data_IF_274628248525
#
_entry.id   IF_274628248525
#
_cell.length_a   1.000
_cell.length_b   1.000
_cell.length_c   1.000
_cell.angle_alpha   90.00
_cell.angle_beta   90.00
_cell.angle_gamma   90.00
#
_symmetry.space_group_name_H-M   'P 1'
#
loop_
_entity.id
_entity.type
_entity.pdbx_description
1 polymer ?
#
# COMPACT_ATOMS: atom_id res chain seq x y z
N UNK A 1 0.00 -16.58 -25.05
CA UNK A 1 1.07 -15.62 -24.77
C UNK A 1 2.36 -16.11 -25.87
N UNK A 2 3.65 -15.34 -25.83
CA UNK A 2 4.73 -15.83 -26.44
C UNK A 2 5.04 -17.02 -25.85
N UNK A 3 5.91 -18.02 -26.38
CA UNK A 3 6.54 -19.36 -25.74
C UNK A 3 7.76 -19.23 -24.96
N UNK A 4 8.55 -17.82 -25.38
CA UNK A 4 9.37 -17.50 -24.30
C UNK A 4 9.11 -16.78 -23.25
N UNK A 5 7.47 -17.00 -22.90
CA UNK A 5 6.95 -16.11 -21.32
C UNK A 5 5.97 -17.34 -20.93
N UNK A 6 4.79 -17.97 -21.86
CA UNK A 6 4.08 -18.74 -21.29
C UNK A 6 4.64 -19.82 -20.28
N UNK A 7 4.20 -20.29 -19.47
CA UNK A 7 4.40 -21.24 -18.25
C UNK A 7 5.79 -20.99 -17.20
N UNK A 8 6.39 -19.88 -17.69
CA UNK A 8 7.44 -19.38 -16.97
C UNK A 8 7.09 -19.14 -15.58
N UNK A 9 7.83 -19.12 -14.77
CA UNK A 9 7.74 -18.58 -13.27
C UNK A 9 8.02 -17.09 -12.74
N UNK A 10 6.79 -16.25 -12.66
CA UNK A 10 6.91 -14.49 -12.66
C UNK A 10 7.88 -14.36 -11.47
N UNK A 11 8.51 -12.95 -11.98
CA UNK A 11 9.34 -12.98 -10.75
C UNK A 11 8.41 -12.62 -9.45
N UNK A 12 8.87 -12.55 -8.55
CA UNK A 12 8.36 -12.12 -7.02
C UNK A 12 8.74 -11.22 -6.78
N UNK A 13 8.44 -9.58 -6.31
CA UNK A 13 7.29 -9.01 -6.58
C UNK A 13 6.88 -9.24 -8.18
N UNK A 14 5.97 -9.06 -8.47
CA UNK A 14 5.38 -8.70 -10.14
C UNK A 14 4.78 -7.51 -9.74
N UNK A 15 4.79 -6.43 -10.83
CA UNK A 15 3.96 -5.11 -10.73
C UNK A 15 3.00 -5.63 -10.84
N UNK A 16 1.66 -4.74 -10.34
CA UNK A 16 0.26 -4.72 -10.28
C UNK A 16 -0.15 -4.69 -11.68
N UNK A 17 0.39 -4.32 -12.97
CA UNK A 17 0.22 -4.67 -14.36
C UNK A 17 0.20 -5.78 -14.65
N UNK A 18 1.08 -6.62 -14.24
CA UNK A 18 1.43 -8.18 -14.94
C UNK A 18 0.34 -8.95 -14.17
N UNK A 19 -0.66 -8.38 -13.00
CA UNK A 19 -1.53 -9.70 -12.54
C UNK A 19 -2.22 -10.38 -12.93
N UNK A 20 -2.64 -9.75 -14.70
CA UNK A 20 -3.44 -9.93 -15.48
C UNK A 20 -2.84 -11.16 -16.14
N UNK A 21 -1.70 -11.00 -16.18
CA UNK A 21 -1.23 -12.01 -17.17
C UNK A 21 -0.21 -13.27 -16.14
N UNK A 22 -0.13 -13.09 -14.68
CA UNK A 22 0.46 -14.04 -13.95
C UNK A 22 -1.20 -14.98 -13.23
N UNK A 23 -0.96 -16.20 -12.82
CA UNK A 23 -2.10 -17.31 -12.43
C UNK A 23 -1.48 -17.32 -11.08
N UNK A 24 -1.92 -16.20 -10.27
CA UNK A 24 -2.02 -16.37 -8.80
C UNK A 24 -1.96 -17.61 -7.92
N UNK A 25 -2.53 -18.84 -8.56
CA UNK A 25 -2.49 -19.82 -7.68
C UNK A 25 -0.66 -20.61 -7.69
N UNK A 26 -0.64 -20.43 -9.11
CA UNK A 26 0.59 -21.37 -9.56
C UNK A 26 2.10 -20.49 -9.89
N UNK A 27 1.79 -19.04 -9.16
CA UNK A 27 3.06 -17.57 -9.67
C UNK A 27 3.53 -18.15 -11.21
N UNK A 28 2.56 -18.43 -11.99
CA UNK A 28 3.30 -18.42 -13.23
C UNK A 28 2.35 -17.94 -14.20
N UNK A 29 3.40 -17.09 -15.51
CA UNK A 29 2.81 -16.55 -16.49
C UNK A 29 1.43 -17.52 -16.96
N UNK A 30 0.59 -16.97 -17.75
CA UNK A 30 -0.65 -17.86 -18.17
C UNK A 30 0.15 -18.06 -19.27
N UNK A 31 -0.84 -19.46 -20.42
CA UNK A 31 -0.58 -19.66 -21.43
C UNK A 31 -1.40 -18.77 -22.46
N UNK A 32 -2.12 -18.49 -22.15
CA UNK A 32 -3.03 -17.45 -22.87
C UNK A 32 -3.91 -16.46 -21.91
N UNK A 33 -4.01 -15.44 -22.73
CA UNK A 33 -4.68 -14.08 -22.40
C UNK A 33 -5.99 -14.53 -23.23
N UNK A 34 -7.38 -14.48 -21.75
CA UNK A 34 -8.66 -14.37 -22.78
C UNK A 34 -9.47 -13.61 -22.18
N UNK A 35 -10.14 -12.50 -23.10
CA UNK A 35 -10.81 -11.60 -22.60
C UNK A 35 -12.09 -11.51 -23.57
N UNK A 36 -13.45 -11.51 -23.53
CA UNK A 36 -14.64 -11.51 -23.92
C UNK A 36 -14.76 -9.63 -24.54
N UNK A 37 -14.85 -9.70 -25.86
CA UNK A 37 -15.18 -8.75 -26.52
C UNK A 37 -16.46 -8.16 -26.24
N UNK A 38 -17.37 -9.17 -26.18
CA UNK A 38 -18.91 -8.83 -25.30
C UNK A 38 -19.82 -7.91 -26.23
N UNK A 39 -19.75 -8.69 -27.55
CA UNK A 39 -20.12 -8.31 -29.20
C UNK A 39 -20.43 -9.44 -29.72
N UNK A 40 -22.37 -9.69 -30.58
CA UNK A 40 -22.21 -10.83 -31.19
C UNK A 40 -21.94 -10.01 -32.97
N UNK A 41 -21.35 -8.59 -33.35
CA UNK A 41 -21.02 -8.19 -34.32
C UNK A 41 -19.82 -8.08 -34.38
N UNK A 42 -19.33 -9.02 -36.08
CA UNK A 42 -18.04 -9.01 -35.89
C UNK A 42 -17.61 -8.17 -36.23
N UNK A 43 -17.89 -6.44 -36.96
CA UNK A 43 -17.21 -5.84 -37.34
C UNK A 43 -17.00 -4.88 -36.01
N UNK A 44 -18.28 -4.71 -35.37
CA UNK A 44 -17.68 -4.16 -34.02
C UNK A 44 -16.52 -4.61 -33.02
N UNK A 45 -16.65 -6.20 -32.89
CA UNK A 45 -15.65 -6.95 -32.46
C UNK A 45 -14.08 -6.99 -33.03
N UNK A 46 -14.50 -6.88 -34.32
CA UNK A 46 -12.75 -6.80 -35.01
C UNK A 46 -12.07 -5.15 -34.38
N UNK A 47 -13.08 -4.42 -34.16
CA UNK A 47 -12.64 -2.66 -34.02
C UNK A 47 -12.08 -2.77 -32.54
N UNK A 48 -13.16 -3.62 -32.16
CA UNK A 48 -12.77 -3.23 -30.43
C UNK A 48 -11.56 -3.80 -29.62
N UNK A 49 -11.27 -5.23 -30.67
CA UNK A 49 -10.32 -6.33 -30.63
C UNK A 49 -8.51 -5.47 -30.48
N UNK A 50 -8.43 -4.52 -31.54
CA UNK A 50 -7.70 -3.60 -31.95
C UNK A 50 -6.48 -3.15 -31.11
N UNK A 51 -7.43 -2.54 -30.02
CA UNK A 51 -6.90 -1.75 -28.54
C UNK A 51 -6.21 -3.11 -27.67
N UNK A 52 -7.31 -4.03 -27.74
CA UNK A 52 -6.68 -5.37 -26.50
C UNK A 52 -5.54 -5.87 -27.00
N UNK A 53 -5.55 -6.12 -28.08
CA UNK A 53 -3.97 -6.30 -29.23
C UNK A 53 -2.91 -5.84 -27.96
N UNK A 54 -3.32 -4.50 -28.45
CA UNK A 54 -2.07 -3.49 -28.07
C UNK A 54 -1.60 -3.40 -26.51
N UNK A 55 -2.65 -3.63 -26.13
CA UNK A 55 -2.69 -3.52 -24.66
C UNK A 55 -1.56 -5.04 -24.08
N UNK A 56 -2.43 -5.77 -25.09
CA UNK A 56 -1.92 -7.10 -24.54
C UNK A 56 0.28 -7.30 -25.27
N UNK A 57 -0.10 -6.57 -25.77
CA UNK A 57 1.36 -6.91 -26.68
C UNK A 57 2.67 -5.57 -25.51
N UNK A 58 1.52 -4.69 -25.21
CA UNK A 58 2.71 -3.76 -23.96
C UNK A 58 2.81 -4.86 -22.53
N UNK A 59 2.08 -5.66 -22.27
CA UNK A 59 2.38 -6.43 -20.82
C UNK A 59 3.02 -7.48 -21.51
N UNK A 60 3.29 -8.01 -22.70
CA UNK A 60 4.50 -9.17 -23.15
C UNK A 60 5.73 -8.34 -22.81
N UNK A 61 5.82 -6.98 -23.22
CA UNK A 61 7.22 -6.60 -23.51
C UNK A 61 7.51 -5.77 -21.61
N UNK A 62 6.92 -5.60 -20.75
CA UNK A 62 6.96 -5.58 -19.12
C UNK A 62 7.28 -6.91 -19.02
N UNK A 63 6.21 -7.92 -19.09
CA UNK A 63 6.76 -9.38 -18.37
C UNK A 63 7.90 -9.28 -19.13
N UNK A 64 8.71 -9.52 -20.53
CA UNK A 64 9.91 -10.00 -20.54
C UNK A 64 11.01 -8.89 -20.06
N UNK A 65 10.61 -7.50 -20.01
CA UNK A 65 11.58 -6.48 -18.81
C UNK A 65 11.90 -7.32 -17.54
N UNK A 66 10.62 -7.94 -17.10
CA UNK A 66 10.53 -7.95 -15.36
C UNK A 66 11.68 -9.33 -15.87
N UNK A 67 11.41 -10.58 -16.75
CA UNK A 67 11.85 -11.69 -16.44
C UNK A 67 13.97 -11.16 -16.81
N UNK A 68 14.47 -10.21 -17.96
CA UNK A 68 15.21 -9.80 -18.04
C UNK A 68 16.11 -9.29 -16.60
N UNK A 69 15.13 -8.30 -16.05
CA UNK A 69 15.38 -6.93 -14.76
C UNK A 69 16.18 -7.91 -13.74
N UNK A 70 14.95 -9.35 -13.62
CA UNK A 70 15.49 -9.89 -12.48
C UNK A 70 14.53 -9.66 -11.40
N UNK A 71 14.34 -10.00 -10.38
CA UNK A 71 13.97 -9.13 -8.93
C UNK A 71 15.10 -8.00 -8.74
N UNK A 72 14.81 -7.02 -8.69
CA UNK A 72 16.03 -5.93 -7.93
C UNK A 72 16.78 -6.26 -7.05
N UNK A 73 18.13 -7.13 -7.42
CA UNK A 73 18.41 -8.15 -5.92
C UNK A 73 19.57 -7.09 -5.25
N UNK A 74 19.04 -6.17 -4.77
CA UNK A 74 20.14 -5.33 -4.20
C UNK A 74 19.56 -4.20 -3.80
N UNK A 75 18.56 -3.90 -2.57
CA UNK A 75 18.04 -2.80 -2.26
C UNK A 75 19.28 -1.71 -1.64
N UNK A 76 19.29 -0.82 -2.68
CA UNK A 76 19.90 0.55 -2.66
C UNK A 76 20.12 1.08 -1.05
N UNK A 77 20.89 1.41 -0.32
CA UNK A 77 21.36 1.95 0.88
C UNK A 77 20.79 2.75 1.08
N UNK A 78 20.03 3.82 0.42
CA UNK A 78 19.13 4.79 0.78
C UNK A 78 18.11 4.50 0.91
N UNK A 79 17.65 3.16 -0.18
CA UNK A 79 16.18 3.08 0.16
C UNK A 79 15.76 2.34 1.61
N UNK A 80 17.23 1.53 2.11
CA UNK A 80 17.21 1.43 3.25
C UNK A 80 17.09 2.11 4.56
N UNK A 81 17.74 2.95 3.88
CA UNK A 81 17.60 4.37 5.59
C UNK A 81 16.52 5.03 5.00
N UNK A 82 16.06 5.45 4.12
CA UNK A 82 14.34 5.85 3.75
C UNK A 82 13.33 4.57 4.91
N UNK A 83 13.42 3.43 4.61
CA UNK A 83 12.64 2.40 4.95
C UNK A 83 12.56 3.06 6.87
N UNK A 84 14.07 3.13 7.36
CA UNK A 84 14.32 3.47 8.74
C UNK A 84 13.51 4.04 9.23
N UNK A 85 13.96 5.05 8.29
CA UNK A 85 13.71 6.62 8.71
C UNK A 85 12.03 6.85 8.86
N UNK A 86 11.71 6.16 7.86
CA UNK A 86 9.91 6.30 7.55
C UNK A 86 9.02 5.18 8.70
N UNK A 87 9.80 4.30 9.04
CA UNK A 87 9.37 3.61 10.58
C UNK A 87 9.30 4.70 11.79
N UNK A 88 11.04 5.20 12.27
CA UNK A 88 10.94 5.89 12.95
C UNK A 88 9.85 6.67 13.13
N UNK A 89 9.54 8.34 12.19
CA UNK A 89 8.55 9.14 11.79
C UNK A 89 7.11 8.41 12.34
N UNK A 90 7.05 7.32 11.95
CA UNK A 90 5.64 6.57 12.02
C UNK A 90 5.47 6.24 13.22
N UNK A 91 5.93 6.12 14.21
CA UNK A 91 5.97 5.34 15.44
C UNK A 91 6.39 6.85 16.68
N UNK A 92 6.93 7.71 15.87
CA UNK A 92 6.66 9.21 16.51
C UNK A 92 5.54 9.68 16.32
N UNK A 93 4.74 10.33 15.30
CA UNK A 93 3.54 10.33 14.81
C UNK A 93 2.01 9.09 15.46
N UNK A 94 2.48 8.39 15.87
CA UNK A 94 1.48 7.39 16.56
C UNK A 94 1.42 8.07 17.70
N UNK A 95 2.51 8.19 18.43
CA UNK A 95 2.62 9.04 20.08
C UNK A 95 1.95 10.17 20.22
N UNK A 96 2.02 10.98 18.98
CA UNK A 96 1.53 12.16 18.81
C UNK A 96 -0.15 12.26 18.45
N UNK A 97 -0.27 11.32 17.90
CA UNK A 97 -1.85 11.44 17.91
C UNK A 97 -2.51 10.57 18.89
N UNK A 98 -1.64 9.53 19.64
CA UNK A 98 -2.33 9.45 21.10
C UNK A 98 -2.35 10.32 22.13
N UNK A 99 -1.52 10.76 21.87
CA UNK A 99 -1.38 11.97 23.25
C UNK A 99 -2.26 13.06 22.48
N UNK A 100 -2.64 13.56 21.80
CA UNK A 100 -3.78 14.28 20.97
C UNK A 100 -5.39 14.06 21.76
N UNK A 101 -5.75 12.54 21.02
CA UNK A 101 -6.40 12.06 21.49
C UNK A 101 -6.92 11.58 23.25
N UNK A 102 -5.81 11.21 23.98
CA UNK A 102 -5.70 10.41 24.94
C UNK A 102 -6.20 8.78 24.62
N UNK A 103 -6.05 8.30 25.92
CA UNK A 103 -6.31 6.67 25.56
C UNK A 103 -8.33 6.85 26.61
N UNK A 104 -8.42 7.50 27.05
CA UNK A 104 -9.64 7.81 27.82
C UNK A 104 -9.79 6.71 29.24
N UNK A 105 -8.66 6.25 30.01
CA UNK A 105 -9.01 5.79 30.54
C UNK A 105 -9.62 6.88 32.09
N UNK A 106 -11.08 6.36 32.35
CA UNK A 106 -11.31 6.81 33.57
C UNK A 106 -10.95 5.62 35.05
N UNK A 107 -10.25 5.59 35.70
CA UNK A 107 -10.31 4.23 36.61
C UNK A 107 -11.23 4.30 37.55
N UNK A 108 -12.30 5.75 37.56
CA UNK A 108 -12.95 5.60 39.04
C UNK A 108 -14.54 5.30 38.60
N UNK A 109 -14.68 5.26 37.08
CA UNK A 109 -15.68 5.19 36.41
C UNK A 109 -15.72 4.22 35.57
N UNK A 110 -14.60 3.27 35.62
CA UNK A 110 -14.03 1.68 34.86
C UNK A 110 -14.58 2.34 33.15
N UNK A 111 -14.35 3.64 32.93
CA UNK A 111 -15.12 3.64 31.46
C UNK A 111 -13.71 3.65 30.70
N UNK A 112 -13.25 3.64 29.06
CA UNK A 112 -12.69 3.84 28.28
C UNK A 112 -13.18 4.24 27.15
N UNK A 113 -13.44 5.57 27.06
CA UNK A 113 -13.37 6.45 26.12
C UNK A 113 -12.86 7.85 25.83
N UNK A 114 -11.83 8.35 25.05
CA UNK A 114 -11.15 9.22 25.17
C UNK A 114 -12.04 10.46 24.51
N UNK A 115 -11.93 11.56 25.02
CA UNK A 115 -12.70 12.58 25.24
C UNK A 115 -11.92 13.37 24.07
N UNK A 116 -11.06 13.57 23.78
CA UNK A 116 -9.97 13.89 22.42
C UNK A 116 -9.64 15.43 23.35
N UNK A 117 -9.60 15.41 24.88
CA UNK A 117 -8.87 16.64 25.16
C UNK A 117 -7.68 16.39 25.68
N UNK A 118 -6.88 15.14 25.14
CA UNK A 118 -5.33 14.58 25.14
C UNK A 118 -5.33 14.02 26.32
N UNK A 119 -4.02 13.76 26.88
CA UNK A 119 -4.19 12.59 28.03
C UNK A 119 -4.19 12.53 29.27
N UNK A 120 -5.10 12.12 30.26
CA UNK A 120 -5.28 12.47 31.63
C UNK A 120 -4.18 12.09 32.55
N UNK A 121 -3.91 12.18 33.56
CA UNK A 121 -2.80 11.97 34.34
C UNK A 121 -2.85 10.19 34.15
N UNK A 122 -3.83 9.63 34.42
CA UNK A 122 -4.15 8.40 34.28
C UNK A 122 -3.53 7.52 33.19
N UNK A 123 -4.08 8.41 32.33
CA UNK A 123 -3.28 8.01 31.29
C UNK A 123 -2.34 8.35 30.58
N UNK A 124 -1.57 9.22 31.05
CA UNK A 124 -0.11 9.35 31.13
C UNK A 124 0.50 8.45 32.05
N UNK A 125 0.03 8.49 32.85
CA UNK A 125 1.00 6.97 34.09
C UNK A 125 0.86 5.76 33.46
N UNK A 126 -0.21 5.22 32.65
CA UNK A 126 -0.44 3.95 32.31
C UNK A 126 0.39 3.45 30.67
N UNK A 127 0.52 4.87 30.03
CA UNK A 127 1.69 5.32 28.85
C UNK A 127 2.82 5.36 29.61
N UNK A 128 3.52 6.01 30.22
CA UNK A 128 4.79 5.87 30.81
C UNK A 128 5.19 4.42 31.01
N UNK A 129 4.02 3.57 31.73
CA UNK A 129 4.90 2.41 31.84
C UNK A 129 4.88 0.80 30.58
N UNK A 130 3.66 1.46 29.63
CA UNK A 130 4.09 0.89 28.47
C UNK A 130 5.37 1.42 27.38
N UNK A 131 5.43 2.54 27.98
CA UNK A 131 6.68 2.86 27.01
C UNK A 131 8.10 2.25 27.47
N UNK A 132 8.03 2.56 28.98
CA UNK A 132 9.10 2.09 29.71
C UNK A 132 9.24 0.32 29.37
N UNK A 133 8.52 -0.46 29.35
CA UNK A 133 8.34 -1.98 28.67
C UNK A 133 9.13 -2.01 27.21
N UNK A 134 8.22 -1.08 26.20
CA UNK A 134 9.49 -1.05 25.21
C UNK A 134 10.36 -0.61 25.17
N UNK A 135 10.55 0.22 26.31
CA UNK A 135 12.11 0.92 25.70
C UNK A 135 13.21 -0.42 26.55
N UNK A 136 12.83 -1.33 27.25
CA UNK A 136 13.27 -2.48 28.08
C UNK A 136 13.45 -4.07 26.63
N UNK A 137 12.65 -4.03 26.04
CA UNK A 137 12.44 -4.66 24.71
C UNK A 137 13.22 -4.29 24.00
N UNK A 138 12.95 -2.96 23.45
CA UNK A 138 13.81 -2.62 22.20
C UNK A 138 15.46 -2.45 22.88
N UNK A 139 15.78 -2.23 23.90
CA UNK A 139 17.19 -2.41 24.48
C UNK A 139 17.41 -3.53 24.12
N UNK A 140 16.81 -4.79 24.44
CA UNK A 140 17.08 -6.08 24.56
C UNK A 140 17.45 -6.66 22.97
N UNK A 141 16.68 -5.93 22.01
CA UNK A 141 16.81 -6.49 20.74
C UNK A 141 18.07 -5.48 19.76
N UNK A 142 18.34 -4.67 20.24
CA UNK A 142 19.74 -3.85 19.88
C UNK A 142 20.90 -4.46 20.80
N UNK A 143 20.30 -5.35 21.69
CA UNK A 143 22.02 -5.68 22.36
C UNK A 143 22.55 -7.00 21.83
N UNK A 144 21.31 -7.89 21.66
CA UNK A 144 20.84 -8.99 20.55
C UNK A 144 21.51 -8.40 19.01
N UNK A 145 21.55 -7.59 18.81
CA UNK A 145 21.08 -7.25 17.42
C UNK A 145 20.28 -7.76 16.45
N UNK A 146 19.14 -8.12 17.01
CA UNK A 146 18.22 -9.03 16.27
C UNK A 146 16.66 -8.45 16.69
N UNK A 147 15.86 -8.27 15.75
CA UNK A 147 14.71 -8.03 15.91
C UNK A 147 13.38 -9.01 16.44
N UNK A 148 12.59 -8.88 17.21
CA UNK A 148 11.66 -9.87 17.71
C UNK A 148 10.47 -9.68 16.41
N UNK A 149 9.73 -10.75 16.64
CA UNK A 149 8.58 -10.75 16.61
C UNK A 149 8.11 -9.16 15.66
N UNK A 150 7.85 -8.45 16.44
CA UNK A 150 7.07 -7.16 16.10
C UNK A 150 7.52 -6.20 15.32
N UNK A 151 8.91 -6.56 15.68
CA UNK A 151 10.08 -5.52 14.67
C UNK A 151 9.40 -6.69 13.33
N UNK A 152 9.85 -7.60 13.11
CA UNK A 152 10.03 -8.70 11.57
C UNK A 152 8.15 -8.18 11.10
N UNK A 153 7.13 -8.29 11.80
CA UNK A 153 5.94 -7.99 11.38
C UNK A 153 6.13 -6.03 10.51
N UNK A 154 6.69 -5.33 11.52
CA UNK A 154 6.44 -3.67 10.90
C UNK A 154 7.57 -3.61 9.86
N UNK A 155 8.68 -4.58 9.63
CA UNK A 155 9.18 -4.94 8.56
C UNK A 155 9.07 -5.58 7.30
N UNK A 156 8.03 -6.36 7.19
CA UNK A 156 7.27 -7.52 6.20
C UNK A 156 5.98 -6.29 5.44
N UNK A 157 5.41 -5.51 6.69
CA UNK A 157 4.10 -4.93 6.39
C UNK A 157 5.66 -3.09 5.69
N UNK A 158 6.22 -2.97 5.73
CA UNK A 158 6.97 -1.85 5.12
C UNK A 158 7.76 -2.24 3.85
N UNK A 159 8.30 -3.41 3.66
CA UNK A 159 8.40 -4.10 2.61
C UNK A 159 7.01 -4.22 1.99
N UNK A 160 5.83 -5.06 1.87
CA UNK A 160 4.63 -4.91 1.70
C UNK A 160 4.15 -3.57 1.12
N UNK A 161 3.98 -2.56 1.48
CA UNK A 161 3.49 -1.18 1.52
C UNK A 161 3.98 -0.60 0.15
N UNK A 162 5.53 -1.07 -0.33
CA UNK A 162 6.41 -0.50 -1.19
C UNK A 162 6.06 -1.54 -2.41
N UNK A 163 5.41 -2.77 -2.05
CA UNK A 163 5.76 -3.76 -3.42
C UNK A 163 7.19 -4.28 -3.28
N UNK A 164 7.82 -4.59 -2.15
CA UNK A 164 9.59 -4.85 -2.44
C UNK A 164 9.39 -6.48 -1.74
N UNK A 165 9.84 -7.82 -2.40
CA UNK A 165 10.13 -8.53 -1.96
C UNK A 165 11.44 -9.17 -1.64
N UNK A 166 11.93 -9.07 -0.17
CA UNK A 166 13.53 -9.25 0.07
C UNK A 166 13.47 -11.08 0.70
N UNK A 167 13.88 -12.26 0.31
CA UNK A 167 14.31 -12.91 1.01
C UNK A 167 14.71 -12.93 2.16
N UNK A 168 14.41 -13.84 3.28
CA UNK A 168 15.23 -13.59 4.96
C UNK A 168 16.59 -13.95 4.82
N UNK A 169 17.50 -14.74 4.00
CA UNK A 169 19.03 -14.69 3.65
C UNK A 169 19.41 -14.01 2.91
N UNK A 170 18.97 -13.13 2.27
CA UNK A 170 19.32 -11.66 1.55
C UNK A 170 20.27 -10.44 2.53
N UNK A 171 20.94 -10.42 2.40
CA UNK A 171 22.57 -9.72 3.35
C UNK A 171 21.43 -8.32 2.98
N UNK A 172 21.08 -7.62 2.15
CA UNK A 172 19.93 -6.34 2.66
C UNK A 172 18.97 -7.09 3.51
N UNK A 173 18.65 -7.82 3.70
CA UNK A 173 17.28 -7.91 4.67
C UNK A 173 17.89 -7.46 5.96
N UNK A 174 19.25 -8.60 6.59
CA UNK A 174 20.24 -7.96 8.21
C UNK A 174 19.87 -6.75 8.09
N UNK A 175 20.77 -6.05 6.54
CA UNK A 175 20.90 -4.30 6.90
C UNK A 175 19.74 -3.61 7.08
N UNK A 176 18.74 -3.83 6.76
CA UNK A 176 17.15 -3.42 6.82
C UNK A 176 16.78 -3.37 8.90
N UNK A 177 16.57 -4.55 8.55
CA UNK A 177 16.84 -5.08 10.22
C UNK A 177 17.07 -4.46 11.60
N UNK A 178 18.50 -4.37 11.32
CA UNK A 178 19.44 -2.92 12.01
C UNK A 178 18.84 -1.95 11.96
N UNK A 179 18.88 -1.44 10.66
CA UNK A 179 18.00 -0.35 10.53
C UNK A 179 16.55 0.12 10.91
N UNK A 180 15.81 -1.01 11.02
CA UNK A 180 14.31 -0.45 12.12
C UNK A 180 14.84 -0.61 13.71
N UNK A 181 15.62 -1.49 13.84
CA UNK A 181 16.37 -1.41 15.35
C UNK A 181 16.66 -0.11 15.74
N UNK A 182 17.22 0.46 14.94
CA UNK A 182 18.09 2.07 15.38
C UNK A 182 16.93 3.03 15.31
N UNK A 183 15.84 2.70 14.37
CA UNK A 183 15.39 3.93 13.98
C UNK A 183 13.95 3.88 15.40
N UNK A 184 13.92 2.35 15.71
CA UNK A 184 12.51 2.30 16.70
C UNK A 184 14.01 2.81 18.06
N UNK A 185 14.78 2.74 18.49
CA UNK A 185 15.21 3.29 19.50
C UNK A 185 15.43 4.48 19.77
N UNK A 186 15.95 5.36 18.54
CA UNK A 186 15.69 6.82 18.24
C UNK A 186 14.42 7.03 18.65
N UNK A 187 12.72 6.36 17.92
CA UNK A 187 11.93 6.73 18.43
C UNK A 187 11.28 6.80 19.81
N UNK A 188 11.85 5.56 20.10
CA UNK A 188 11.44 5.19 21.87
C UNK A 188 12.36 6.27 22.28
N UNK A 189 13.29 6.97 22.23
CA UNK A 189 14.05 7.78 22.51
C UNK A 189 13.45 9.20 22.90
N UNK A 190 13.10 9.66 21.92
CA UNK A 190 12.36 11.07 21.16
C UNK A 190 10.90 11.05 21.57
N UNK A 191 10.15 9.57 21.97
CA UNK A 191 8.67 9.65 23.15
C UNK A 191 9.05 9.81 24.78
N UNK A 192 10.20 9.30 24.79
CA UNK A 192 10.64 9.32 26.67
C UNK A 192 10.76 11.19 26.82
N UNK A 193 11.57 11.58 26.17
CA UNK A 193 12.20 12.88 25.73
C UNK A 193 10.84 13.68 26.00
N UNK A 194 9.62 13.68 25.07
CA UNK A 194 8.02 14.11 24.97
C UNK A 194 7.48 13.95 26.57
N UNK A 195 8.02 12.33 26.72
CA UNK A 195 7.39 12.20 28.16
C UNK A 195 7.83 13.30 29.86
N UNK A 196 8.86 13.90 29.08
CA UNK A 196 9.42 14.43 30.02
C UNK A 196 9.34 15.80 29.96
N UNK A 197 8.36 16.02 28.67
CA UNK A 197 8.33 17.45 27.96
C UNK A 197 9.05 18.61 27.30
N UNK A 198 10.50 17.44 26.75
CA UNK A 198 10.75 18.24 25.84
C UNK A 198 10.05 18.22 24.21
N UNK A 199 10.01 19.11 23.51
CA UNK A 199 9.49 19.36 22.55
C UNK A 199 10.38 18.79 21.09
N UNK A 200 10.48 17.23 20.75
CA UNK A 200 10.85 16.27 20.02
C UNK A 200 9.77 17.10 18.84
N UNK A 201 10.46 16.85 17.48
CA UNK A 201 9.43 17.07 15.96
C UNK A 201 9.34 15.79 15.74
N UNK A 202 8.64 15.40 14.84
CA UNK A 202 8.59 14.24 14.10
C UNK A 202 8.93 14.63 12.83
N UNK A 203 10.02 13.53 12.79
CA UNK A 203 11.25 13.85 11.67
C UNK A 203 10.33 14.05 10.26
N UNK A 204 10.42 14.47 9.31
CA UNK A 204 9.44 14.56 7.78
C UNK A 204 10.66 13.78 7.24
N UNK A 205 9.69 12.79 6.31
CA UNK A 205 10.15 11.51 5.75
C UNK A 205 10.54 12.61 4.09
N UNK A 206 11.88 12.84 3.74
CA UNK A 206 12.03 13.27 2.23
C UNK A 206 10.82 12.25 1.64
N UNK A 207 9.76 12.75 0.27
CA UNK A 207 9.52 11.90 -0.59
C UNK A 207 10.62 11.22 -1.54
N UNK A 208 10.30 10.18 -2.03
CA UNK A 208 11.00 9.40 -2.68
C UNK A 208 11.41 10.06 -4.10
N UNK A 209 12.86 10.07 -4.34
CA UNK A 209 12.81 10.47 -5.85
C UNK A 209 12.52 9.70 -6.79
N UNK A 210 12.14 8.29 -6.53
CA UNK A 210 11.70 7.37 -7.78
C UNK A 210 10.49 7.21 -7.63
N UNK A 211 9.40 7.45 -6.80
CA UNK A 211 8.41 6.70 -6.42
C UNK A 211 7.70 7.58 -7.85
N UNK A 212 6.86 7.15 -9.03
CA UNK A 212 6.31 7.09 -9.62
C UNK A 212 4.92 7.65 -9.28
N UNK A 213 4.20 9.01 -9.09
CA UNK A 213 2.89 8.99 -8.05
C UNK A 213 1.89 7.87 -8.80
N UNK A 214 1.32 7.24 -7.73
CA UNK A 214 0.32 6.28 -8.27
C UNK A 214 -0.72 7.43 -8.87
N UNK A 215 -1.16 6.84 -9.51
CA UNK A 215 -2.65 7.38 -10.00
C UNK A 215 -3.60 7.55 -8.92
N UNK A 216 -4.08 6.62 -8.17
CA UNK A 216 -4.58 7.25 -7.17
C UNK A 216 -4.25 8.69 -6.12
N UNK A 217 -3.00 8.67 -6.11
CA UNK A 217 -2.31 9.81 -4.96
C UNK A 217 -2.02 10.87 -6.02
N UNK A 218 -1.93 10.93 -7.23
CA UNK A 218 -2.21 12.27 -8.34
C UNK A 218 -3.86 12.68 -7.85
N UNK A 219 -4.64 11.82 -7.52
CA UNK A 219 -6.18 11.65 -7.94
C UNK A 219 -6.80 12.33 -6.66
N UNK A 220 -5.93 11.68 -5.65
CA UNK A 220 -5.98 12.50 -4.08
C UNK A 220 -5.80 14.22 -4.09
N UNK A 221 -4.49 14.05 -4.54
CA UNK A 221 -4.04 15.59 -4.57
C UNK A 221 -4.59 16.63 -5.33
N UNK A 222 -5.37 16.12 -6.52
CA UNK A 222 -6.15 16.63 -7.09
C UNK A 222 -7.67 17.37 -6.67
N UNK A 223 -8.13 16.15 -5.66
CA UNK A 223 -9.30 16.23 -5.22
C UNK A 223 -9.28 17.33 -4.01
N UNK A 224 -7.70 17.62 -3.34
CA UNK A 224 -7.18 18.27 -2.40
C UNK A 224 -6.94 19.74 -2.68
N UNK A 225 -6.68 19.97 -4.16
CA UNK A 225 -6.70 21.18 -5.11
C UNK A 225 -5.74 21.84 -5.23
N UNK A 226 -4.24 20.96 -4.88
CA UNK A 226 -2.78 21.31 -5.29
C UNK A 226 -2.73 21.43 -6.71
N UNK A 227 -3.90 20.87 -7.73
CA UNK A 227 -2.85 21.17 -9.16
C UNK A 227 -3.50 22.77 -9.63
N UNK A 228 -2.66 23.76 -9.22
CA UNK A 228 -2.83 25.32 -9.98
C UNK A 228 -1.84 26.39 -9.54
N UNK A 229 -0.30 25.84 -9.35
CA UNK A 229 0.80 26.58 -9.45
C UNK A 229 2.12 25.96 -9.98
N UNK A 230 2.11 24.79 -10.86
CA UNK A 230 3.34 25.24 -11.84
C UNK A 230 3.23 25.34 -12.72
N UNK A 231 4.22 26.75 -12.84
CA UNK A 231 4.58 27.54 -13.72
C UNK A 231 6.10 27.43 -14.23
N UNK A 232 5.34 26.61 -15.57
CA UNK A 232 6.38 26.02 -16.74
C UNK A 232 6.91 27.53 -17.01
N UNK A 233 8.10 27.97 -17.01
CA UNK A 233 9.02 28.82 -17.58
C UNK A 233 9.29 28.67 -19.04
N UNK A 234 8.17 29.40 -19.64
CA UNK A 234 8.55 29.28 -21.24
C UNK A 234 6.74 28.98 -22.12
N UNK A 235 6.16 29.72 -22.14
CA UNK A 235 5.32 29.65 -22.98
C UNK A 235 4.93 31.32 -23.54
N UNK A 236 5.44 31.85 -24.68
CA UNK A 236 5.43 32.67 -24.94
C UNK A 236 3.96 32.90 -25.95
N UNK A 237 3.52 33.81 -25.60
CA UNK A 237 1.72 34.45 -25.92
C UNK A 237 1.42 34.31 -27.32
N UNK A 238 1.27 33.80 -28.05
CA UNK A 238 0.80 34.42 -29.36
C UNK A 238 -0.89 34.81 -29.34
N UNK A 239 -1.41 35.62 -30.26
CA UNK A 239 -2.77 35.92 -29.96
C UNK A 239 -4.05 35.28 -30.22
N UNK A 240 -4.73 35.95 -29.78
CA UNK A 240 -6.47 35.73 -30.27
C UNK A 240 -7.24 35.71 -31.61
N UNK A 241 -7.29 34.87 -32.46
CA UNK A 241 -8.40 34.08 -33.36
C UNK A 241 -9.51 33.95 -32.89
N UNK A 242 -11.03 35.05 -33.05
CA UNK A 242 -12.34 34.56 -32.81
C UNK A 242 -12.74 33.81 -34.02
N UNK A 243 -13.83 32.91 -33.69
CA UNK A 243 -14.51 32.49 -34.59
C UNK A 243 -15.62 31.78 -33.31
N UNK A 244 -17.03 31.89 -33.49
CA UNK A 244 -17.82 31.51 -32.70
C UNK A 244 -18.87 30.02 -34.01
N UNK A 245 -19.01 29.19 -33.14
CA UNK A 245 -20.19 27.87 -33.46
C UNK A 245 -20.32 27.58 -32.31
N UNK A 246 -22.04 28.23 -32.78
CA UNK A 246 -23.63 28.04 -32.11
C UNK A 246 -24.39 27.00 -32.44
N UNK A 247 -24.50 26.16 -31.62
CA UNK A 247 -25.33 24.85 -31.57
C UNK A 247 -26.47 24.74 -30.75
N UNK A 248 -27.56 24.99 -30.84
CA UNK A 248 -28.81 25.52 -29.86
C UNK A 248 -29.15 23.75 -30.22
N UNK A 249 -29.52 23.50 -28.44
CA UNK A 249 -30.17 22.74 -28.39
C UNK A 249 -31.59 22.37 -27.89
N UNK A 250 -32.70 22.22 -28.84
CA UNK A 250 -34.21 22.38 -28.50
C UNK A 250 -34.65 21.04 -27.45
N UNK A 251 -35.24 20.67 -26.83
CA UNK A 251 -35.87 19.96 -25.81
C UNK A 251 -37.30 18.97 -26.79
N UNK A 252 -36.89 18.34 -26.69
CA UNK A 252 -38.49 17.86 -26.50
C UNK A 252 -38.37 15.99 -25.58
N UNK A 253 -39.35 16.86 -24.17
CA UNK A 253 -40.08 15.80 -23.50
C UNK A 253 -41.00 14.96 -24.09
N UNK A 254 -41.24 13.72 -24.15
CA UNK A 254 -42.03 12.76 -24.55
C UNK A 254 -42.35 11.87 -22.89
N UNK A 255 -43.58 11.43 -22.55
CA UNK A 255 -43.45 10.84 -21.34
C UNK A 255 -43.91 9.44 -20.95
N UNK A 256 -43.91 8.61 -20.52
CA UNK A 256 -44.95 7.65 -20.07
C UNK A 256 -44.32 5.99 -20.74
N UNK A 257 -44.24 5.19 -20.18
CA UNK A 257 -45.17 3.98 -19.74
C UNK A 257 -44.73 2.87 -19.23
N UNK A 258 -44.45 2.47 -18.01
CA UNK A 258 -44.34 0.84 -17.16
C UNK A 258 -43.75 -0.57 -17.76
N UNK A 259 -43.36 -0.68 -17.00
CA UNK A 259 -43.13 -2.37 -16.75
C UNK A 259 -42.39 -2.44 -15.53
N UNK A 260 -42.95 -2.82 -14.49
CA UNK A 260 -42.01 -3.50 -13.42
C UNK A 260 -41.81 -5.19 -13.47
N UNK A 261 -40.31 -5.62 -13.21
CA UNK A 261 -40.46 -7.04 -12.92
C UNK A 261 -40.41 -6.89 -11.68
N UNK A 262 -41.30 -7.82 -10.89
CA UNK A 262 -41.31 -8.88 -9.66
C UNK A 262 -40.24 -10.25 -9.39
N UNK A 263 -40.28 -11.11 -9.25
CA UNK A 263 -38.93 -11.08 -8.65
C UNK A 263 -38.20 -12.38 -8.55
N UNK A 264 -37.10 -12.54 -8.36
CA UNK A 264 -36.71 -14.03 -8.08
C UNK A 264 -35.55 -14.23 -6.91
N UNK A 265 -36.28 -15.02 -5.67
CA UNK A 265 -35.80 -15.51 -4.87
C UNK A 265 -34.62 -16.55 -5.14
N UNK A 266 -33.26 -16.51 -4.78
CA UNK A 266 -32.15 -16.59 -5.13
C UNK A 266 -31.59 -16.99 -3.78
N UNK A 267 -31.76 -18.05 -2.56
CA UNK A 267 -30.99 -18.88 -1.46
C UNK A 267 -29.47 -18.37 -1.68
N UNK A 268 -28.79 -18.10 -1.41
CA UNK A 268 -27.78 -18.44 -1.20
C UNK A 268 -27.10 -19.23 0.10
N UNK A 269 -27.26 -20.19 0.39
CA UNK A 269 -26.33 -21.19 0.81
C UNK A 269 -24.61 -21.25 1.41
N UNK A 270 -23.90 -20.62 2.38
CA UNK A 270 -22.89 -20.79 2.53
C UNK A 270 -22.58 -21.64 2.53
N UNK A 271 -21.76 -22.99 2.00
CA UNK A 271 -21.13 -24.11 2.41
C UNK A 271 -19.34 -23.77 2.61
N UNK A 272 -19.21 -24.05 3.92
CA UNK A 272 -17.77 -24.11 4.13
C UNK A 272 -17.20 -25.25 4.19
N UNK A 273 -16.02 -25.41 3.57
CA UNK A 273 -15.36 -26.57 3.36
C UNK A 273 -14.28 -26.58 4.58
N UNK A 274 -14.93 -28.62 5.06
CA UNK A 274 -14.43 -28.57 6.12
C UNK A 274 -13.56 -29.70 5.79
N UNK A 275 -12.08 -29.59 5.80
CA UNK A 275 -10.80 -30.37 5.84
C UNK A 275 -9.56 -29.87 6.47
N UNK A 276 -9.63 -30.43 8.02
CA UNK A 276 -8.58 -31.19 7.84
C UNK A 276 -7.52 -31.63 7.99
N UNK A 277 -6.55 -31.21 9.23
CA UNK A 277 -5.56 -32.21 9.87
C UNK A 277 -4.81 -31.50 10.72
N UNK A 278 -5.46 -32.29 11.90
CA UNK A 278 -4.36 -32.21 13.60
C UNK A 278 -3.11 -33.36 12.66
N UNK A 279 -1.81 -32.74 12.71
CA UNK A 279 -0.45 -33.25 13.15
C UNK A 279 -0.27 -33.21 14.33
N UNK A 280 -0.20 -34.59 14.78
CA UNK A 280 0.30 -34.55 16.03
C UNK A 280 1.67 -34.64 15.64
N UNK A 281 2.55 -34.13 16.67
CA UNK A 281 4.11 -34.08 16.67
C UNK A 281 4.39 -35.14 18.28
N UNK A 282 4.48 -36.21 18.86
CA UNK A 282 4.73 -36.85 19.88
C UNK A 282 6.51 -36.46 19.99
N UNK A 283 6.57 -35.84 21.15
CA UNK A 283 8.24 -36.08 21.89
C UNK A 283 8.53 -37.26 22.67
N UNK A 284 9.58 -37.62 21.93
CA UNK A 284 10.29 -38.94 22.91
C UNK A 284 11.34 -38.00 24.17
N UNK A 285 11.09 -38.98 25.25
CA UNK A 285 11.76 -38.33 26.48
C UNK A 285 13.09 -39.24 26.78
#
# INVERSE_FOLDING_TARGET
>A
MPDDIAGKPAPMPWPEALSWCVNAQTGRFKHELVRSLKSNDSRAAERAALPLIAEAQQLVDLARKALVAGPPTELDAQTLAHLALAHEAKLLAADEELRSKGLGLDLARGLTRPDGLGMSDEDLGLYQRAIAYLNDVSRSEAAKMRGGEALQLALDRALEERGIVLHPDDPAWRQLELGFIQAQRRAINGINARLDGELVPTPIIPAQPNRAETLSEAMRRWVEGAVGRHVSPGATRLPKRSAPFSVSFSCMAISNSGRLPKPMAGSFAMRWPKSQRRCRTSWPS
#
